data_IF_648673347261
#
_entry.id   IF_648673347261
#
_cell.length_a   1.000
_cell.length_b   1.000
_cell.length_c   1.000
_cell.angle_alpha   90.00
_cell.angle_beta   90.00
_cell.angle_gamma   90.00
#
_symmetry.space_group_name_H-M   'P 1'
#
loop_
_entity.id
_entity.type
_entity.pdbx_description
1 polymer ?
#
# COMPACT_ATOMS: atom_id res chain seq x y z
N UNK A 1 19.23 -12.77 -9.39
CA UNK A 1 18.99 -12.08 -8.42
C UNK A 1 17.78 -12.80 -7.98
N UNK A 2 17.76 -13.45 -6.62
CA UNK A 2 16.50 -14.43 -5.79
C UNK A 2 15.37 -13.77 -6.58
N UNK A 3 14.97 -12.72 -5.98
CA UNK A 3 13.37 -12.74 -6.70
C UNK A 3 13.20 -11.95 -8.31
N UNK A 4 14.26 -12.08 -8.74
CA UNK A 4 13.74 -12.04 -10.45
C UNK A 4 13.73 -13.56 -10.84
N UNK A 5 14.84 -14.50 -10.07
CA UNK A 5 14.74 -16.27 -10.38
C UNK A 5 13.05 -16.52 -10.09
N UNK A 6 12.82 -16.25 -9.02
CA UNK A 6 11.41 -16.42 -8.44
C UNK A 6 10.61 -16.38 -9.24
N UNK A 7 9.93 -15.00 -9.72
CA UNK A 7 9.48 -14.28 -11.28
C UNK A 7 9.44 -15.57 -11.80
N UNK A 8 10.82 -15.86 -12.95
CA UNK A 8 11.26 -16.47 -13.68
C UNK A 8 10.56 -18.02 -13.48
N UNK A 9 10.83 -18.10 -12.27
CA UNK A 9 10.74 -19.72 -12.08
C UNK A 9 8.94 -19.95 -11.56
N UNK A 10 8.41 -19.48 -11.17
CA UNK A 10 6.60 -19.13 -11.54
C UNK A 10 6.36 -19.28 -12.97
N UNK A 11 6.77 -18.67 -14.17
CA UNK A 11 6.14 -18.22 -15.28
C UNK A 11 6.49 -19.40 -16.26
N UNK A 12 8.03 -20.32 -15.66
CA UNK A 12 8.37 -21.79 -16.36
C UNK A 12 7.40 -22.90 -15.39
N UNK A 13 6.91 -22.43 -14.48
CA UNK A 13 5.67 -23.76 -13.76
C UNK A 13 4.48 -23.72 -14.52
N UNK A 14 4.13 -22.16 -15.07
CA UNK A 14 2.64 -21.79 -15.96
C UNK A 14 1.70 -21.86 -14.74
N UNK A 15 1.94 -21.92 -13.44
CA UNK A 15 1.37 -21.72 -12.34
C UNK A 15 1.79 -20.81 -11.00
N UNK A 16 1.22 -19.58 -10.51
CA UNK A 16 2.12 -18.70 -9.21
C UNK A 16 0.86 -17.74 -9.24
N UNK A 17 1.24 -16.81 -8.25
CA UNK A 17 0.93 -15.38 -8.09
C UNK A 17 2.29 -14.53 -8.00
N UNK A 18 2.26 -13.52 -8.32
CA UNK A 18 3.06 -12.39 -8.60
C UNK A 18 2.72 -11.58 -7.75
N UNK A 19 2.65 -10.64 -6.67
CA UNK A 19 2.27 -9.40 -5.89
C UNK A 19 3.20 -8.47 -5.49
N UNK A 20 2.48 -7.13 -6.48
CA UNK A 20 3.43 -6.45 -6.38
C UNK A 20 2.87 -5.13 -4.89
N UNK A 21 4.00 -4.68 -4.10
CA UNK A 21 3.25 -4.29 -3.12
C UNK A 21 3.76 -2.64 -3.20
N UNK A 22 2.87 -1.56 -3.35
CA UNK A 22 3.28 -0.48 -4.09
C UNK A 22 2.81 0.70 -2.85
N UNK A 23 2.15 1.92 -3.08
CA UNK A 23 1.77 2.84 -1.74
C UNK A 23 0.70 3.39 -2.87
N UNK A 24 -0.17 3.95 -1.61
CA UNK A 24 -1.23 4.87 -2.05
C UNK A 24 -0.85 6.18 -2.63
N UNK A 25 0.65 6.92 -2.46
CA UNK A 25 1.30 7.85 -2.95
C UNK A 25 1.74 7.79 -4.33
N UNK A 26 1.33 6.46 -5.44
CA UNK A 26 1.05 6.17 -6.45
C UNK A 26 0.16 6.72 -7.18
N UNK A 27 -0.83 7.12 -6.58
CA UNK A 27 -1.92 7.67 -6.67
C UNK A 27 -2.40 8.91 -6.30
N UNK A 28 -2.29 9.23 -4.77
CA UNK A 28 -2.31 10.45 -4.31
C UNK A 28 -0.98 11.25 -3.50
N UNK A 29 -0.13 11.29 -4.67
CA UNK A 29 1.24 11.87 -4.36
C UNK A 29 0.82 13.04 -2.99
N UNK A 30 2.11 12.87 -2.27
CA UNK A 30 2.47 13.68 -0.88
C UNK A 30 3.61 14.71 -1.06
N UNK A 31 3.64 15.70 -1.10
CA UNK A 31 4.90 16.40 -0.99
C UNK A 31 5.93 15.79 -0.59
N UNK A 32 7.35 16.54 -0.66
CA UNK A 32 8.83 15.68 0.08
C UNK A 32 8.68 14.51 -0.51
N UNK A 33 7.83 13.88 -1.26
CA UNK A 33 7.78 12.55 -1.60
C UNK A 33 8.22 12.17 -3.10
N UNK A 34 8.20 12.66 -4.01
CA UNK A 34 8.38 13.22 -5.24
C UNK A 34 9.23 11.81 -6.14
N UNK A 35 10.52 11.59 -5.32
CA UNK A 35 11.13 10.40 -6.15
C UNK A 35 10.66 8.96 -5.34
N UNK A 36 9.47 9.19 -4.53
CA UNK A 36 9.43 7.79 -3.89
C UNK A 36 7.82 7.36 -4.55
N UNK A 37 7.02 8.68 -4.91
CA UNK A 37 5.94 9.17 -5.63
C UNK A 37 6.29 8.48 -6.87
N UNK A 38 7.38 8.71 -7.88
CA UNK A 38 7.93 8.37 -9.20
C UNK A 38 8.02 6.65 -9.11
N UNK A 39 8.81 6.07 -8.02
CA UNK A 39 8.75 4.97 -7.94
C UNK A 39 7.84 3.98 -8.01
N UNK A 40 6.54 4.34 -7.12
CA UNK A 40 5.78 3.50 -6.51
C UNK A 40 4.78 3.85 -7.86
N UNK A 41 4.83 4.61 -8.51
CA UNK A 41 4.02 4.97 -9.58
C UNK A 41 4.29 3.84 -10.38
N UNK A 42 5.49 3.95 -10.94
CA UNK A 42 6.32 3.31 -12.18
C UNK A 42 6.14 1.90 -12.04
N UNK A 43 6.36 1.43 -10.32
CA UNK A 43 6.22 0.05 -9.94
C UNK A 43 4.61 -0.53 -10.56
N UNK A 44 3.91 0.38 -10.29
CA UNK A 44 2.34 0.16 -10.31
C UNK A 44 2.04 0.21 -12.05
N UNK A 45 2.52 0.97 -13.02
CA UNK A 45 2.75 0.52 -14.06
C UNK A 45 3.23 -0.23 -14.60
N UNK A 46 4.24 -0.54 -14.15
CA UNK A 46 5.09 -1.89 -14.80
C UNK A 46 3.88 -3.35 -14.10
N UNK A 47 3.81 -3.19 -12.78
CA UNK A 47 2.97 -4.24 -12.47
C UNK A 47 1.69 -4.79 -13.25
N UNK A 48 0.89 -3.43 -13.94
CA UNK A 48 -0.27 -3.73 -14.78
C UNK A 48 0.09 -4.25 -16.17
N UNK A 49 1.27 -3.88 -16.59
CA UNK A 49 1.90 -4.29 -17.84
C UNK A 49 1.98 -5.95 -17.72
N UNK A 50 2.94 -6.50 -17.14
CA UNK A 50 2.90 -7.78 -16.27
C UNK A 50 2.13 -8.62 -16.42
N UNK A 51 0.59 -7.64 -15.70
CA UNK A 51 -0.38 -9.02 -15.47
C UNK A 51 -1.13 -9.15 -16.98
N UNK A 52 -1.08 -8.20 -18.07
CA UNK A 52 -1.49 -8.46 -19.25
C UNK A 52 -0.33 -9.55 -19.59
N UNK A 53 0.85 -9.07 -19.83
CA UNK A 53 1.96 -10.46 -20.70
C UNK A 53 1.44 -11.78 -19.97
N UNK A 54 1.13 -11.91 -18.60
CA UNK A 54 1.11 -12.69 -17.98
C UNK A 54 -0.26 -13.71 -18.14
N UNK A 55 -1.16 -13.10 -18.98
CA UNK A 55 -2.26 -13.51 -19.47
C UNK A 55 -2.04 -14.82 -20.59
N UNK A 56 -3.21 -15.91 -19.84
CA UNK A 56 -3.15 -17.49 -20.54
C UNK A 56 -1.90 -18.17 -19.78
N UNK A 57 -0.88 -17.67 -19.32
CA UNK A 57 0.41 -18.26 -18.78
C UNK A 57 0.25 -19.13 -17.64
N UNK A 58 -1.07 -19.05 -17.00
CA UNK A 58 -0.91 -19.64 -15.37
C UNK A 58 -0.71 -19.13 -14.40
N UNK A 59 0.20 -17.63 -14.49
CA UNK A 59 0.66 -17.02 -13.56
C UNK A 59 -0.72 -15.47 -13.52
N UNK A 60 -0.46 -15.37 -12.09
CA UNK A 60 -1.88 -14.26 -11.72
C UNK A 60 -0.73 -12.92 -11.06
N UNK A 61 -0.91 -12.05 -11.96
CA UNK A 61 -0.44 -10.38 -11.41
C UNK A 61 -1.64 -10.10 -10.27
N UNK A 62 -0.73 -9.28 -9.71
CA UNK A 62 -2.17 -8.47 -8.48
C UNK A 62 -1.27 -7.13 -7.68
N UNK A 63 -1.95 -6.42 -7.33
CA UNK A 63 -0.83 -5.46 -6.72
C UNK A 63 -1.58 -5.09 -5.14
N UNK A 64 -0.92 -4.83 -4.43
CA UNK A 64 -1.41 -4.96 -2.89
C UNK A 64 -1.28 -3.47 -2.94
N UNK A 65 -1.88 -2.05 -2.77
CA UNK A 65 -1.61 -0.87 -2.39
C UNK A 65 -1.91 -0.23 -0.83
N UNK A 66 -0.46 -0.40 0.06
CA UNK A 66 -0.90 0.22 1.16
C UNK A 66 -1.16 1.54 1.32
N UNK A 67 -1.72 2.36 2.41
CA UNK A 67 -1.93 3.51 2.97
C UNK A 67 -1.00 3.34 4.14
N UNK A 68 -0.85 4.36 5.19
CA UNK A 68 -0.11 4.77 5.90
C UNK A 68 -0.01 3.57 6.57
N UNK A 69 1.52 3.04 6.71
CA UNK A 69 2.03 1.50 7.39
C UNK A 69 2.93 2.26 8.71
N UNK A 70 2.60 1.12 9.57
CA UNK A 70 4.17 1.60 10.70
C UNK A 70 5.26 0.43 10.17
N UNK A 71 6.11 1.19 9.55
CA UNK A 71 7.35 0.79 9.45
C UNK A 71 8.73 1.29 10.02
N UNK A 72 9.73 0.59 9.88
CA UNK A 72 10.96 1.46 9.79
C UNK A 72 11.16 2.61 8.84
N UNK A 73 10.41 2.73 7.92
CA UNK A 73 10.66 3.84 6.72
C UNK A 73 10.75 5.28 7.08
N UNK A 74 11.89 5.82 7.54
CA UNK A 74 11.61 7.23 7.90
C UNK A 74 12.48 7.51 9.76
N UNK A 75 12.64 6.15 9.90
CA UNK A 75 13.30 5.69 11.27
C UNK A 75 14.77 6.31 11.31
N UNK A 76 15.40 7.00 10.71
CA UNK A 76 16.51 7.69 10.10
C UNK A 76 16.54 8.89 9.66
N UNK A 77 15.69 9.38 9.74
CA UNK A 77 15.49 10.78 9.03
C UNK A 77 15.12 12.07 10.38
N UNK A 78 15.98 12.90 10.33
CA UNK A 78 15.84 13.82 11.29
C UNK A 78 14.96 14.32 12.08
N UNK A 79 14.41 14.86 13.24
CA UNK A 79 13.27 15.24 13.63
C UNK A 79 12.89 16.24 13.18
N UNK A 80 13.61 17.53 12.90
CA UNK A 80 13.38 18.14 11.84
C UNK A 80 12.37 18.54 10.69
N UNK A 81 12.90 17.16 10.19
CA UNK A 81 12.39 16.67 8.55
C UNK A 81 11.41 16.13 8.74
N UNK A 82 10.90 15.34 9.68
CA UNK A 82 10.08 14.68 9.78
C UNK A 82 8.68 15.61 10.11
N UNK A 83 9.18 17.09 11.06
CA UNK A 83 7.89 17.80 11.69
C UNK A 83 7.81 19.01 10.36
N UNK A 84 8.72 19.12 9.39
CA UNK A 84 8.51 19.85 8.40
C UNK A 84 7.46 19.07 6.99
N UNK A 85 7.86 17.70 7.06
CA UNK A 85 6.86 16.98 6.76
C UNK A 85 5.60 16.64 6.78
N UNK A 86 5.39 16.24 8.27
CA UNK A 86 3.92 16.37 8.98
C UNK A 86 3.14 17.32 8.65
N UNK A 87 3.82 18.93 8.85
CA UNK A 87 3.14 20.30 9.12
C UNK A 87 2.23 20.15 7.50
N UNK A 88 3.47 20.12 6.44
CA UNK A 88 3.41 20.06 4.92
C UNK A 88 2.09 19.24 4.59
N UNK A 89 2.18 18.24 5.02
CA UNK A 89 0.98 17.09 5.36
C UNK A 89 -0.39 17.26 5.64
N UNK A 90 -0.36 18.24 6.92
CA UNK A 90 -1.79 18.54 7.73
C UNK A 90 -2.04 19.93 7.46
N UNK A 91 -1.11 20.77 6.78
CA UNK A 91 -1.71 21.93 6.01
C UNK A 91 -2.38 22.08 4.41
N UNK A 92 -1.78 20.82 3.65
CA UNK A 92 -2.90 20.34 2.29
C UNK A 92 -3.42 19.30 2.66
N UNK A 93 -3.51 19.33 3.92
CA UNK A 93 -5.02 18.18 4.28
C UNK A 93 -4.96 16.36 3.51
N UNK A 94 -3.17 15.93 3.43
CA UNK A 94 -2.87 14.99 2.90
C UNK A 94 -2.83 14.24 4.36
N UNK A 95 -2.87 14.76 5.70
CA UNK A 95 -3.01 13.55 6.46
C UNK A 95 -4.68 13.75 7.45
N UNK A 96 -5.19 12.61 7.24
CA UNK A 96 -6.13 13.17 8.16
C UNK A 96 -6.84 12.57 9.35
N UNK A 97 -5.76 11.69 9.50
CA UNK A 97 -6.01 11.04 11.11
C UNK A 97 -4.65 10.19 11.01
N UNK A 98 -3.91 10.09 12.38
CA UNK A 98 -2.46 9.11 12.95
C UNK A 98 -2.51 7.74 12.65
N UNK A 99 -3.76 7.36 12.21
CA UNK A 99 -4.17 5.51 12.19
C UNK A 99 -3.11 5.13 11.33
N UNK A 100 -2.31 4.22 11.71
CA UNK A 100 -1.64 3.38 10.34
C UNK A 100 -1.43 2.04 10.50
N UNK A 101 -1.35 0.93 9.34
CA UNK A 101 -1.60 -0.13 9.42
C UNK A 101 -0.41 -1.02 9.98
N UNK A 102 -0.41 -1.82 10.76
CA UNK A 102 0.29 -2.55 11.64
C UNK A 102 1.31 -4.00 9.89
N UNK A 103 2.31 -4.18 10.20
CA UNK A 103 2.53 -5.48 9.33
C UNK A 103 1.98 -6.56 9.41
N UNK A 104 1.53 -7.08 9.82
CA UNK A 104 0.35 -8.09 10.51
C UNK A 104 -0.67 -8.24 9.81
N UNK A 105 -1.15 -6.50 9.44
CA UNK A 105 -2.28 -6.50 8.72
C UNK A 105 -2.30 -6.69 6.84
N UNK A 106 -0.88 -6.39 6.60
CA UNK A 106 -0.61 -6.07 5.90
C UNK A 106 0.21 -7.51 4.87
N UNK A 107 0.28 -8.15 5.95
CA UNK A 107 0.67 -9.71 5.52
C UNK A 107 -0.40 -10.35 5.30
N UNK A 108 -1.59 -10.10 6.27
CA UNK A 108 -3.18 -10.92 5.87
C UNK A 108 -3.23 -10.02 4.66
N UNK A 109 -3.38 -9.20 4.11
CA UNK A 109 -3.26 -9.18 2.17
C UNK A 109 -3.21 -9.55 1.52
N UNK A 110 -1.72 -9.72 2.14
CA UNK A 110 -1.16 -10.50 0.90
C UNK A 110 -1.18 -11.54 0.84
N UNK A 111 -1.64 -12.18 2.22
CA UNK A 111 -2.38 -13.53 1.83
C UNK A 111 -2.93 -13.75 1.30
N UNK A 112 -4.31 -12.95 1.93
CA UNK A 112 -5.43 -12.82 0.55
C UNK A 112 -5.01 -12.96 -0.49
N UNK A 113 -4.46 -11.71 -1.12
CA UNK A 113 -4.29 -11.74 -2.51
C UNK A 113 -3.65 -13.24 -3.00
N UNK A 114 -3.14 -14.23 -2.35
CA UNK A 114 -2.91 -15.33 -3.36
C UNK A 114 -3.41 -16.72 -2.90
N UNK A 115 -4.57 -16.40 -1.71
CA UNK A 115 -5.18 -17.20 -1.28
C UNK A 115 -6.64 -17.56 -2.07
N UNK A 116 -7.33 -16.85 -3.33
CA UNK A 116 -8.31 -16.56 -3.88
C UNK A 116 -7.95 -17.70 -4.81
N UNK A 117 -9.37 -18.43 -4.90
CA UNK A 117 -9.44 -19.90 -5.84
C UNK A 117 -9.46 -19.14 -7.05
N UNK A 118 -8.25 -20.50 -8.23
CA UNK A 118 -8.05 -20.55 -9.29
C UNK A 118 -9.63 -19.59 -10.29
N UNK A 119 -9.29 -19.02 -11.39
CA UNK A 119 -10.27 -18.76 -12.40
C UNK A 119 -10.36 -17.13 -11.67
N UNK A 120 -10.12 -16.37 -10.60
CA UNK A 120 -10.23 -15.44 -10.00
C UNK A 120 -8.81 -14.49 -9.69
N UNK A 121 -9.29 -13.27 -9.92
CA UNK A 121 -7.83 -12.61 -9.14
C UNK A 121 -8.19 -10.86 -8.23
N UNK A 122 -7.49 -11.05 -7.51
CA UNK A 122 -7.59 -9.30 -7.23
C UNK A 122 -6.57 -8.77 -7.63
N UNK A 123 -7.10 -8.29 -8.82
CA UNK A 123 -6.05 -6.92 -9.67
C UNK A 123 -5.24 -6.07 -8.79
N UNK A 124 -6.44 -5.37 -8.07
CA UNK A 124 -5.92 -4.40 -6.73
C UNK A 124 -6.24 -4.43 -5.84
N UNK A 125 -5.82 -4.49 -4.42
CA UNK A 125 -6.37 -4.34 -3.14
C UNK A 125 -5.55 -3.17 -2.74
N UNK A 126 -6.41 -2.29 -2.13
CA UNK A 126 -6.15 -1.05 -1.48
C UNK A 126 -6.00 -1.30 -0.04
N UNK A 127 -5.29 -0.99 0.83
CA UNK A 127 -5.41 -1.65 1.97
C UNK A 127 -4.86 -0.09 3.20
N UNK A 128 -6.30 0.43 3.85
CA UNK A 128 -6.11 1.87 4.69
C UNK A 128 -6.30 1.36 5.95
N UNK A 129 -6.01 2.40 6.66
CA UNK A 129 -6.06 2.18 8.02
C UNK A 129 -6.90 2.67 8.45
N UNK A 130 -7.84 1.82 9.10
CA UNK A 130 -8.85 2.78 9.72
C UNK A 130 -8.49 4.25 10.68
N UNK A 131 -9.75 4.91 10.76
CA UNK A 131 -9.49 6.31 11.44
C UNK A 131 -9.61 5.82 13.03
N UNK A 132 -8.70 6.38 14.02
CA UNK A 132 -9.09 6.04 15.80
C UNK A 132 -10.54 6.68 15.63
N UNK A 133 -11.38 6.00 17.00
CA UNK A 133 -12.32 6.16 17.20
C UNK A 133 -12.14 7.69 17.69
N UNK A 134 -13.00 8.71 17.77
CA UNK A 134 -13.40 9.65 18.42
C UNK A 134 -13.85 9.56 19.63
N UNK A 135 -13.56 9.47 20.78
CA UNK A 135 -15.35 9.41 21.81
C UNK A 135 -16.09 10.21 21.82
N UNK A 136 -17.70 9.71 21.76
CA UNK A 136 -18.04 11.29 21.92
C UNK A 136 -18.41 12.03 23.01
N UNK A 137 -18.39 13.70 22.44
CA UNK A 137 -18.35 14.24 23.40
C UNK A 137 -19.93 14.55 24.85
N UNK A 138 -19.01 14.24 25.93
CA UNK A 138 -20.18 13.92 26.54
C UNK A 138 -21.37 15.57 26.08
N UNK A 139 -22.54 15.12 26.19
CA UNK A 139 -24.03 15.61 25.85
C UNK A 139 -23.92 17.19 26.81
N UNK A 140 -23.32 18.00 26.10
CA UNK A 140 -23.68 19.42 27.21
C UNK A 140 -25.32 19.24 27.73
N UNK A 141 -25.16 18.56 29.42
CA UNK A 141 -26.37 18.87 29.93
C UNK A 141 -26.96 20.05 29.97
N UNK A 142 -27.44 20.72 28.61
CA UNK A 142 -28.31 22.05 28.95
C UNK A 142 -29.12 21.97 30.39
N UNK A 143 -28.72 22.92 31.24
CA UNK A 143 -29.34 23.54 32.18
C UNK A 143 -30.62 24.22 32.13
N UNK A 144 -31.93 23.64 32.27
CA UNK A 144 -32.94 24.28 32.54
C UNK A 144 -33.31 24.87 33.38
#
# INVERSE_FOLDING_TARGET
DAERDNVIAEFERRRGDVVFVTSEVALSPRTHMAAYVASKAGLEGFARAMAMESEGTGVRVGIVRPGPTSTEQGSTWEIESINEVISSWTHWGMLRHDGAIRPKEMSEAVLSMVSVPRGTRWAVLEVQPEAPVVPASPATEEQQ
#
